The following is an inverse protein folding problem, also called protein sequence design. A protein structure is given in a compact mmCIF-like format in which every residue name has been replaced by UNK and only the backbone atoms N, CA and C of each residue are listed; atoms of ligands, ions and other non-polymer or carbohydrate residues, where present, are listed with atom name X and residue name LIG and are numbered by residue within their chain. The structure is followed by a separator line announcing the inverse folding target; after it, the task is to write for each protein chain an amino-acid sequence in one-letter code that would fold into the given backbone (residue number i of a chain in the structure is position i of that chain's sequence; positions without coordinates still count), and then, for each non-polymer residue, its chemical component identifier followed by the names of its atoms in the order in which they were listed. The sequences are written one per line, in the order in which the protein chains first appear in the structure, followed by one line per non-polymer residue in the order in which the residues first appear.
data_IF_348477734022
#
_entry.id   IF_348477734022
#
_cell.length_a   1.000
_cell.length_b   1.000
_cell.length_c   1.000
_cell.angle_alpha   90.00
_cell.angle_beta   90.00
_cell.angle_gamma   90.00
#
_symmetry.space_group_name_H-M   'P 1'
#
loop_
_entity.id
_entity.type
_entity.pdbx_description
1 polymer ?
#
# COMPACT_ATOMS: atom_id res chain seq x y z
N UNK A 1 12.91 -43.69 -11.67
CA UNK A 1 13.28 -42.76 -10.51
C UNK A 1 12.22 -41.23 -10.03
N UNK A 2 11.80 -41.08 -11.47
CA UNK A 2 10.85 -40.40 -11.54
C UNK A 2 9.27 -40.16 -10.81
N UNK A 3 8.79 -41.58 -10.87
CA UNK A 3 7.75 -42.17 -9.89
C UNK A 3 7.84 -41.82 -8.94
N UNK A 4 9.01 -42.34 -8.13
CA UNK A 4 9.50 -42.30 -6.20
C UNK A 4 9.67 -40.60 -5.79
N UNK A 5 9.73 -39.40 -6.77
CA UNK A 5 9.90 -38.45 -6.67
C UNK A 5 8.52 -37.62 -6.51
N UNK A 6 8.08 -37.78 -7.46
CA UNK A 6 6.41 -37.80 -7.65
C UNK A 6 5.71 -38.15 -6.26
N UNK A 7 5.70 -39.02 -6.27
CA UNK A 7 4.95 -39.80 -4.67
C UNK A 7 4.99 -39.04 -3.80
N UNK A 8 6.47 -38.91 -3.51
CA UNK A 8 7.27 -38.24 -2.04
C UNK A 8 7.01 -36.94 -1.98
N UNK A 9 6.42 -36.23 -3.27
CA UNK A 9 6.20 -34.42 -3.22
C UNK A 9 4.76 -35.03 -2.99
N UNK A 10 4.20 -35.95 -3.33
CA UNK A 10 2.47 -35.36 -3.22
C UNK A 10 2.52 -35.87 -1.86
N UNK A 11 3.14 -37.09 -1.15
CA UNK A 11 2.96 -37.26 0.06
C UNK A 11 3.43 -36.24 1.00
N UNK A 12 4.06 -35.40 0.80
CA UNK A 12 4.63 -33.83 1.65
C UNK A 12 3.39 -33.21 1.99
N UNK A 13 3.02 -32.86 0.22
CA UNK A 13 1.69 -31.83 -0.34
C UNK A 13 0.47 -32.43 0.53
N UNK A 14 0.43 -33.89 0.68
CA UNK A 14 -0.61 -34.49 1.66
C UNK A 14 -0.66 -33.98 2.79
N UNK A 15 0.14 -33.55 3.26
CA UNK A 15 0.04 -33.01 5.23
C UNK A 15 -0.62 -31.86 5.15
N UNK A 16 -1.31 -31.58 6.03
CA UNK A 16 -2.16 -30.63 6.56
C UNK A 16 -1.65 -29.38 6.99
N UNK A 17 -0.35 -29.18 7.41
CA UNK A 17 0.02 -28.06 7.79
C UNK A 17 1.53 -27.61 6.50
N UNK A 18 1.89 -28.70 6.09
CA UNK A 18 2.36 -27.95 4.80
C UNK A 18 1.08 -27.24 3.49
N UNK A 19 0.03 -27.79 3.66
CA UNK A 19 -1.40 -27.48 2.69
C UNK A 19 -1.72 -25.65 3.13
N UNK A 20 -1.82 -25.68 4.55
CA UNK A 20 -1.66 -24.59 5.55
C UNK A 20 -0.65 -23.25 4.96
N UNK A 21 0.61 -23.84 4.98
CA UNK A 21 1.90 -22.58 5.06
C UNK A 21 1.94 -22.39 3.65
N UNK A 22 1.61 -23.12 2.12
CA UNK A 22 1.61 -22.93 1.00
C UNK A 22 0.49 -22.14 0.55
N UNK A 23 -0.85 -22.23 1.34
CA UNK A 23 -2.28 -21.34 1.34
C UNK A 23 -1.81 -20.04 1.46
N UNK A 24 -1.35 -20.19 3.14
CA UNK A 24 -1.05 -19.02 3.58
C UNK A 24 0.02 -17.55 2.97
N UNK A 25 0.90 -18.67 1.80
CA UNK A 25 2.32 -17.92 1.66
C UNK A 25 1.55 -17.14 0.13
N UNK A 26 0.72 -18.36 -0.21
CA UNK A 26 0.14 -18.08 -1.99
C UNK A 26 -1.03 -16.98 -2.15
N UNK A 27 -1.50 -17.02 -0.58
CA UNK A 27 -2.20 -15.75 -0.28
C UNK A 27 -1.95 -14.52 -0.44
N UNK A 28 -0.75 -14.10 0.96
CA UNK A 28 -0.39 -13.29 1.25
C UNK A 28 0.65 -12.75 0.09
N UNK A 29 1.48 -13.41 -0.54
CA UNK A 29 2.24 -12.65 -1.79
C UNK A 29 1.09 -12.13 -3.19
N UNK A 30 -0.14 -12.91 -3.10
CA UNK A 30 -1.44 -12.47 -3.85
C UNK A 30 -1.75 -10.95 -3.16
N UNK A 31 -1.80 -10.69 -2.18
CA UNK A 31 -2.36 -9.90 -1.41
C UNK A 31 -1.68 -8.48 -1.52
N UNK A 32 -0.26 -8.83 -1.48
CA UNK A 32 0.69 -7.91 -1.73
C UNK A 32 1.63 -8.00 -2.95
N UNK A 33 1.22 -8.40 -4.07
CA UNK A 33 1.63 -8.44 -4.94
C UNK A 33 0.58 -6.74 -5.85
N UNK A 34 -0.86 -7.15 -5.58
CA UNK A 34 -1.73 -6.30 -5.89
C UNK A 34 -1.43 -5.21 -4.85
N UNK A 35 -1.87 -4.89 -3.66
CA UNK A 35 -1.42 -4.13 -2.81
C UNK A 35 -0.13 -2.83 -3.38
N UNK A 36 0.99 -3.35 -3.16
CA UNK A 36 2.19 -2.94 -3.30
C UNK A 36 2.44 -2.28 -4.79
N UNK A 37 1.44 -3.36 -5.85
CA UNK A 37 1.58 -2.95 -7.64
C UNK A 37 0.72 -1.40 -7.56
N UNK A 38 -0.32 -1.78 -7.11
CA UNK A 38 -1.40 -0.37 -7.15
C UNK A 38 -0.65 0.87 -5.87
N UNK A 39 -0.03 0.74 -5.02
CA UNK A 39 0.70 1.84 -4.32
C UNK A 39 1.96 2.74 -5.12
N UNK A 40 2.37 1.18 -5.63
CA UNK A 40 4.03 1.69 -7.06
C UNK A 40 3.20 2.32 -8.15
N UNK A 41 2.37 1.98 -8.40
CA UNK A 41 1.52 2.75 -9.79
C UNK A 41 0.75 4.54 -9.21
N UNK A 42 0.26 4.23 -7.75
CA UNK A 42 -0.07 5.58 -7.57
C UNK A 42 1.32 6.83 -7.74
N UNK A 43 3.03 6.04 -7.08
CA UNK A 43 3.82 7.07 -6.89
C UNK A 43 4.67 7.29 -8.39
N UNK A 44 4.35 6.42 -9.03
CA UNK A 44 5.02 6.35 -10.83
C UNK A 44 4.21 7.15 -11.49
N UNK A 45 2.80 6.85 -11.03
CA UNK A 45 2.07 7.08 -12.33
C UNK A 45 1.23 8.77 -12.58
N UNK A 46 2.17 9.23 -12.82
CA UNK A 46 2.38 10.83 -12.50
C UNK A 46 1.46 11.48 -12.61
N UNK A 47 0.29 11.02 -13.50
CA UNK A 47 -1.53 11.50 -13.49
C UNK A 47 -2.55 10.88 -13.36
N UNK A 48 -2.57 9.16 -13.40
CA UNK A 48 -3.42 8.34 -13.07
C UNK A 48 -3.74 7.64 -11.32
N UNK A 49 -2.32 7.86 -10.94
CA UNK A 49 -2.57 7.77 -9.23
C UNK A 49 -3.74 8.34 -8.22
N UNK A 50 -4.85 7.53 -7.98
CA UNK A 50 -5.88 8.21 -7.36
C UNK A 50 -5.87 7.23 -5.80
N UNK A 51 -5.89 7.89 -4.93
CA UNK A 51 -6.27 7.25 -3.39
C UNK A 51 -7.29 5.92 -3.78
N UNK A 52 -8.40 6.41 -4.83
CA UNK A 52 -9.25 5.15 -4.70
C UNK A 52 -8.58 3.93 -5.41
N UNK A 53 -7.55 3.91 -6.26
CA UNK A 53 -6.91 2.82 -7.08
C UNK A 53 -6.54 1.83 -5.98
N UNK A 54 -5.86 2.47 -4.60
CA UNK A 54 -4.70 1.83 -4.19
C UNK A 54 -5.71 0.96 -2.73
N UNK A 55 -6.80 1.73 -2.91
CA UNK A 55 -8.08 1.07 -2.23
C UNK A 55 -8.51 0.35 -2.48
N UNK A 56 -9.07 0.19 -3.85
CA UNK A 56 -9.40 -1.21 -4.55
C UNK A 56 -8.31 -2.32 -5.06
N UNK A 57 -7.51 -1.63 -5.14
CA UNK A 57 -6.48 -2.57 -5.38
C UNK A 57 -6.00 -3.23 -4.29
N UNK A 58 -5.88 -3.15 -2.89
CA UNK A 58 -5.87 -3.86 -1.54
C UNK A 58 -7.41 -4.51 -1.31
N UNK A 59 -8.34 -4.23 -1.44
CA UNK A 59 -9.88 -4.58 -1.31
C UNK A 59 -10.27 -5.85 -2.63
N UNK A 60 -9.51 -5.83 -3.89
CA UNK A 60 -9.01 -7.02 -4.88
C UNK A 60 -8.37 -8.21 -4.40
N UNK A 61 -6.98 -7.33 -3.61
CA UNK A 61 -5.98 -8.23 -3.22
C UNK A 61 -6.21 -9.15 -2.31
N UNK A 62 -6.95 -8.42 -1.14
CA UNK A 62 -7.76 -9.34 -0.28
C UNK A 62 -8.95 -10.36 -0.83
N UNK A 63 -9.39 -10.12 -1.51
CA UNK A 63 -10.38 -10.83 -1.96
C UNK A 63 -9.88 -11.98 -2.59
N UNK A 64 -9.04 -12.07 -3.30
CA UNK A 64 -8.20 -13.03 -4.36
C UNK A 64 -7.77 -13.76 -3.44
N UNK A 65 -6.94 -13.22 -2.25
CA UNK A 65 -6.12 -13.96 -1.63
C UNK A 65 -7.09 -14.20 -0.83
N UNK A 66 -8.64 -14.30 -0.40
CA UNK A 66 -9.16 -15.07 0.56
C UNK A 66 -9.69 -16.20 -0.55
N UNK A 67 -10.06 -16.08 -1.93
CA UNK A 67 -10.41 -17.07 -2.81
C UNK A 67 -9.14 -18.11 -2.88
N UNK A 68 -8.80 -17.77 -3.08
CA UNK A 68 -7.08 -19.10 -2.64
C UNK A 68 -7.09 -19.84 -1.96
N UNK A 69 -6.90 -19.20 -0.32
CA UNK A 69 -6.47 -20.04 0.69
C UNK A 69 -7.79 -20.13 1.63
N UNK A 70 -8.77 -19.60 1.44
CA UNK A 70 -10.07 -19.76 2.49
C UNK A 70 -10.57 -21.01 2.61
N UNK A 71 -10.68 -22.22 1.34
CA UNK A 71 -10.95 -23.68 1.81
C UNK A 71 -9.93 -24.63 2.64
N UNK A 72 -8.57 -23.70 2.74
CA UNK A 72 -7.35 -24.59 2.77
C UNK A 72 -6.89 -24.01 4.85
N UNK A 73 -6.74 -22.92 4.50
CA UNK A 73 -5.78 -22.36 5.81
C UNK A 73 -6.87 -21.59 6.82
N UNK A 74 -8.23 -20.93 5.98
CA UNK A 74 -8.76 -20.00 6.41
C UNK A 74 -8.52 -18.65 6.15
N UNK A 75 -7.58 -18.33 5.15
CA UNK A 75 -7.22 -16.99 4.73
C UNK A 75 -6.64 -16.17 5.59
N UNK A 76 -5.70 -16.45 6.75
CA UNK A 76 -5.95 -15.44 8.08
C UNK A 76 -4.46 -13.91 7.23
N UNK A 77 -3.90 -14.25 6.24
CA UNK A 77 -2.83 -13.70 5.43
C UNK A 77 -2.52 -12.46 6.01
N UNK A 78 -2.27 -12.85 7.56
CA UNK A 78 -2.11 -11.77 8.58
C UNK A 78 -1.20 -12.11 10.03
N UNK A 79 -0.26 -11.95 10.49
CA UNK A 79 0.52 -12.80 12.02
C UNK A 79 -0.32 -11.82 13.16
N UNK A 80 -1.16 -10.79 12.95
CA UNK A 80 -2.51 -10.34 13.77
C UNK A 80 -3.54 -11.21 14.06
N UNK A 81 -4.08 -11.36 12.86
CA UNK A 81 -5.07 -12.52 12.82
C UNK A 81 -5.00 -13.74 13.24
N UNK A 82 -3.88 -14.26 12.93
CA UNK A 82 -3.61 -15.11 13.33
C UNK A 82 -2.92 -15.69 14.75
N UNK A 83 -2.28 -14.61 15.05
CA UNK A 83 -2.49 -14.52 16.51
C UNK A 83 -4.05 -14.15 17.49
N UNK A 84 -4.70 -13.16 17.20
CA UNK A 84 -6.18 -13.30 17.46
C UNK A 84 -7.17 -14.75 17.79
N UNK A 85 -7.00 -15.26 17.02
CA UNK A 85 -7.51 -16.64 16.61
C UNK A 85 -6.32 -17.52 17.18
N UNK A 86 -5.46 -17.76 17.94
CA UNK A 86 -4.78 -18.14 18.87
C UNK A 86 -5.19 -17.70 20.13
N UNK A 87 -5.36 -16.63 20.67
CA UNK A 87 -5.66 -16.06 21.53
C UNK A 87 -6.99 -16.49 22.00
N UNK A 88 -8.18 -16.18 21.10
CA UNK A 88 -9.34 -16.96 20.88
C UNK A 88 -9.50 -18.14 21.17
N UNK A 89 -8.51 -18.85 21.05
CA UNK A 89 -8.48 -20.56 21.10
C UNK A 89 -8.89 -21.09 19.78
N UNK A 90 -9.43 -20.42 19.08
CA UNK A 90 -9.51 -21.36 17.88
C UNK A 90 -8.58 -21.94 16.96
N UNK A 91 -7.52 -21.58 17.06
CA UNK A 91 -6.17 -22.22 16.81
C UNK A 91 -5.46 -22.59 18.19
N UNK A 92 -4.72 -23.74 17.25
CA UNK A 92 -3.42 -24.64 18.75
C UNK A 92 -2.30 -23.35 18.08
N UNK A 93 -1.72 -23.33 19.16
CA UNK A 93 -0.33 -22.36 19.07
C UNK A 93 0.66 -23.08 18.24
N UNK A 94 0.68 -24.32 18.56
CA UNK A 94 2.15 -25.10 17.48
C UNK A 94 1.93 -25.01 16.11
N UNK A 95 0.63 -24.23 15.80
CA UNK A 95 0.31 -24.03 14.18
C UNK A 95 0.74 -22.01 13.80
N UNK A 96 1.04 -21.76 15.31
CA UNK A 96 0.86 -19.81 15.26
C UNK A 96 2.49 -20.21 14.19
N UNK A 97 3.54 -20.30 14.43
CA UNK A 97 4.89 -20.03 13.71
C UNK A 97 4.87 -20.65 12.27
N UNK A 98 4.04 -21.40 11.92
CA UNK A 98 3.90 -21.96 10.53
C UNK A 98 3.38 -21.05 9.89
N UNK A 99 2.43 -20.33 10.19
CA UNK A 99 1.69 -19.54 9.84
C UNK A 99 2.19 -18.26 9.06
N UNK A 100 2.94 -17.84 10.61
CA UNK A 100 3.52 -16.84 10.39
C UNK A 100 5.22 -16.69 9.46
N UNK A 101 5.96 -17.99 9.73
CA UNK A 101 6.85 -18.15 8.43
C UNK A 101 5.99 -18.05 7.07
N UNK A 102 4.83 -18.51 6.40
CA UNK A 102 4.22 -18.68 5.24
C UNK A 102 4.03 -17.03 5.53
N UNK A 103 3.57 -16.34 5.93
CA UNK A 103 3.05 -14.94 5.34
C UNK A 103 3.96 -14.07 5.19
N UNK A 104 5.38 -14.32 6.09
CA UNK A 104 6.43 -13.68 6.11
C UNK A 104 7.37 -13.86 4.61
N UNK A 105 7.55 -15.02 4.08
CA UNK A 105 7.99 -15.67 3.44
C UNK A 105 7.14 -15.48 1.67
N UNK A 106 5.80 -15.20 1.70
CA UNK A 106 5.18 -14.44 0.80
C UNK A 106 4.88 -12.99 0.70
N UNK A 107 5.27 -12.21 1.91
CA UNK A 107 4.82 -10.84 1.60
C UNK A 107 6.49 -10.30 1.14
N UNK A 108 7.47 -11.27 1.57
CA UNK A 108 9.07 -10.63 1.08
C UNK A 108 9.38 -10.90 -0.29
N UNK A 109 8.63 -12.47 -0.76
CA UNK A 109 9.19 -12.67 -1.92
C UNK A 109 8.14 -11.93 -3.13
N UNK A 110 6.84 -11.21 -2.63
CA UNK A 110 5.96 -10.42 -2.97
C UNK A 110 6.74 -9.17 -3.33
N UNK A 111 7.16 -8.44 -2.68
CA UNK A 111 7.78 -7.32 -2.37
C UNK A 111 9.36 -7.26 -3.56
N UNK A 112 10.04 -8.49 -2.78
CA UNK A 112 11.06 -8.53 -4.41
C UNK A 112 10.68 -8.64 -5.67
N UNK A 113 9.60 -9.39 -5.86
CA UNK A 113 8.92 -9.34 -7.50
C UNK A 113 8.62 -7.90 -8.01
N UNK A 114 7.54 -7.38 -7.23
CA UNK A 114 6.72 -5.63 -6.90
C UNK A 114 8.43 -4.74 -7.32
N UNK A 115 9.32 -5.01 -6.47
CA UNK A 115 10.82 -4.58 -6.84
C UNK A 115 10.98 -4.40 -8.04
N UNK A 116 11.47 -5.80 -8.29
CA UNK A 116 12.13 -5.96 -10.39
C UNK A 116 11.09 -5.72 -10.98
N UNK A 117 9.76 -5.86 -11.08
CA UNK A 117 8.67 -4.85 -12.43
C UNK A 117 9.20 -3.62 -12.25
N UNK A 118 9.80 -2.66 -11.35
CA UNK A 118 9.03 -1.41 -11.18
C UNK A 118 11.20 -1.08 -11.19
N UNK A 119 12.08 -2.33 -10.95
CA UNK A 119 13.19 -1.89 -11.13
C UNK A 119 13.53 -0.79 -12.34
N UNK A 120 13.40 -1.04 -13.53
CA UNK A 120 13.33 -0.42 -14.85
C UNK A 120 13.06 0.85 -14.75
N UNK A 121 12.01 1.74 -13.71
CA UNK A 121 11.80 2.94 -13.72
C UNK A 121 12.33 3.73 -12.42
N UNK A 122 12.78 2.82 -11.08
CA UNK A 122 13.76 3.22 -10.28
C UNK A 122 15.12 3.90 -11.39
N UNK A 123 15.35 3.10 -11.68
CA UNK A 123 17.09 3.39 -12.19
C UNK A 123 17.49 4.50 -13.25
N UNK A 124 15.97 5.02 -13.70
CA UNK A 124 16.12 6.15 -14.95
C UNK A 124 15.07 7.54 -13.40
N UNK A 125 14.40 7.48 -12.95
CA UNK A 125 13.94 8.52 -12.35
C UNK A 125 14.06 9.29 -11.62
N UNK A 126 14.87 8.71 -10.75
CA UNK A 126 15.59 8.84 -9.51
C UNK A 126 15.70 10.54 -9.21
N UNK A 127 16.09 11.19 -9.91
CA UNK A 127 16.10 12.71 -9.93
C UNK A 127 14.73 13.15 -10.30
N UNK A 128 14.12 12.70 -11.02
CA UNK A 128 12.43 13.27 -11.75
C UNK A 128 11.73 12.98 -10.71
N UNK A 129 11.26 12.01 -10.04
CA UNK A 129 10.51 11.45 -9.29
C UNK A 129 10.93 12.26 -7.40
N UNK A 130 11.77 12.60 -7.05
CA UNK A 130 12.07 13.11 -6.06
C UNK A 130 12.26 14.82 -6.35
N UNK A 131 12.37 15.46 -7.20
CA UNK A 131 12.22 16.80 -7.24
C UNK A 131 10.64 17.28 -7.82
N UNK A 132 9.87 15.62 -8.20
CA UNK A 132 8.25 16.64 -8.47
C UNK A 132 7.48 16.12 -7.00
N UNK A 133 8.01 15.57 -6.56
CA UNK A 133 7.59 15.19 -5.00
C UNK A 133 7.80 16.31 -3.51
N UNK A 134 9.28 16.55 -3.92
CA UNK A 134 9.55 18.20 -3.46
C UNK A 134 9.34 19.56 -3.76
N UNK A 135 9.02 19.32 -5.37
CA UNK A 135 8.74 20.62 -6.10
C UNK A 135 7.04 20.83 -5.50
N UNK A 136 6.00 19.51 -6.00
CA UNK A 136 4.76 20.11 -5.24
C UNK A 136 4.49 20.37 -3.94
N UNK A 137 4.90 20.03 -2.80
CA UNK A 137 5.24 21.02 -1.18
C UNK A 137 5.92 22.16 -1.19
N UNK A 138 6.64 22.72 -2.16
CA UNK A 138 6.83 24.12 -2.83
C UNK A 138 5.83 24.85 -3.61
N UNK A 139 5.57 23.67 -4.34
CA UNK A 139 4.54 24.42 -5.22
C UNK A 139 2.98 25.09 -4.45
N UNK A 140 2.33 23.99 -3.89
CA UNK A 140 1.26 23.86 -3.43
C UNK A 140 0.98 25.31 -1.69
N UNK A 141 2.36 25.64 -1.34
CA UNK A 141 2.78 26.64 -0.51
C UNK A 141 3.02 28.45 -1.56
N UNK A 142 3.71 28.07 -2.64
CA UNK A 142 4.14 29.24 -3.20
C UNK A 142 2.77 29.76 -4.18
N UNK A 143 1.88 29.04 -4.80
CA UNK A 143 0.94 29.63 -5.83
C UNK A 143 -0.19 30.25 -4.63
N UNK A 144 0.01 30.53 -3.44
CA UNK A 144 -0.69 30.92 -2.60
C UNK A 144 0.02 32.74 -2.25
N UNK A 145 1.18 32.67 -2.40
CA UNK A 145 2.14 33.90 -2.10
C UNK A 145 2.56 34.52 -3.70
N UNK A 146 2.25 34.09 -4.77
CA UNK A 146 2.51 35.88 -6.17
C UNK A 146 1.32 36.14 -6.57
N UNK A 147 0.97 37.26 -5.47
CA UNK A 147 -0.15 38.34 -5.83
C UNK A 147 1.32 39.24 -5.84
N UNK A 148 1.25 40.39 -7.24
CA UNK A 148 2.57 41.49 -6.35
C UNK A 148 1.96 41.97 -5.33
N UNK A 149 2.48 42.25 -4.15
CA UNK A 149 2.27 43.58 -3.69
C UNK A 149 2.99 43.84 -2.66
N UNK A 150 3.62 44.93 -2.78
CA UNK A 150 4.79 45.97 -2.50
C UNK A 150 4.20 46.01 -0.82
N UNK A 151 4.56 45.84 -0.22
CA UNK A 151 4.65 46.69 1.22
C UNK A 151 3.69 46.47 1.85
N UNK A 152 3.55 45.60 3.11
CA UNK A 152 3.59 46.30 4.73
C UNK A 152 3.04 45.00 5.28
N UNK A 153 3.97 44.82 6.71
CA UNK A 153 3.77 43.49 7.47
C UNK A 153 3.06 43.88 8.77
N UNK A 154 1.76 44.03 8.38
CA UNK A 154 0.79 44.46 9.82
C UNK A 154 -0.87 43.99 10.31
N UNK A 155 -1.22 43.24 8.82
CA UNK A 155 -2.75 43.22 8.76
C UNK A 155 -2.77 42.36 8.70
N UNK A 156 -2.55 41.18 9.09
CA UNK A 156 -2.83 39.27 8.76
C UNK A 156 -3.16 38.43 9.96
N UNK A 157 -3.84 39.36 11.20
CA UNK A 157 -4.26 38.32 12.71
C UNK A 157 -5.57 38.34 12.79
N UNK A 158 -6.45 39.06 11.86
CA UNK A 158 -7.80 39.43 12.32
C UNK A 158 -8.70 39.23 10.78
N UNK A 159 -9.17 37.74 10.95
CA UNK A 159 -9.88 37.37 9.78
C UNK A 159 -10.90 37.95 9.45
N UNK A 160 -11.11 39.24 8.74
CA UNK A 160 -12.27 40.22 8.80
C UNK A 160 -12.79 39.37 7.14
N UNK A 161 -14.13 39.25 6.77
CA UNK A 161 -14.79 38.95 5.56
C UNK A 161 -13.96 40.04 4.63
N UNK A 162 -13.85 39.68 2.97
CA UNK A 162 -13.74 41.01 1.70
C UNK A 162 -14.55 41.82 1.34
N UNK A 163 -15.61 41.86 2.64
CA UNK A 163 -16.64 42.89 1.70
C UNK A 163 -16.77 44.29 2.08
N UNK A 164 -15.63 44.64 3.40
CA UNK A 164 -15.54 45.91 3.70
C UNK A 164 -15.05 46.52 3.22
N UNK A 165 -14.05 46.26 2.73
CA UNK A 165 -12.95 46.61 1.66
C UNK A 165 -13.62 47.74 0.39
N UNK A 166 -14.95 48.26 0.15
CA UNK A 166 -15.24 48.83 -0.90
C UNK A 166 -15.95 50.26 -0.13
N UNK A 167 -15.78 50.50 1.23
CA UNK A 167 -15.97 51.88 1.64
C UNK A 167 -15.29 52.79 1.94
N UNK A 168 -13.78 52.24 2.11
CA UNK A 168 -12.26 53.46 2.19
C UNK A 168 -11.96 53.78 0.54
N UNK A 169 -12.66 53.76 -0.73
CA UNK A 169 -12.02 54.12 -1.98
C UNK A 169 -13.51 55.12 -2.71
N UNK A 170 -14.18 55.75 -1.46
CA UNK A 170 -15.01 57.28 -2.29
C UNK A 170 -14.32 58.32 -2.10
N UNK A 171 -13.69 59.23 -2.99
CA UNK A 171 -13.42 60.06 -3.02
C UNK A 171 -14.58 61.36 -2.11
N UNK A 172 -14.20 62.25 -1.76
CA UNK A 172 -15.04 63.57 -0.65
C UNK A 172 -15.08 64.36 -1.71
N UNK A 173 -15.99 64.77 -1.86
CA UNK A 173 -16.31 66.10 -2.02
C UNK A 173 -17.18 66.86 -1.36
#
# INVERSE_FOLDING_TARGET
MAGSVLENIQSVLQKTWVREFLAEFLSTYVLMVFGLGSVAHMVLGERLGSYLGVNLGFGFGVTMGIHVAGGISGAHMNAAVTFTNCALGRMAWKKFPIYVLGQFLGSFLAAATTYLIFYGICDWDAPAVYLRHHGQVEQSSTSRDRAPHDRHPCLRSWGVPRHEHRICNQPIP
#
